data_IF_890191375129
#
_entry.id   IF_890191375129
#
_cell.length_a   1.000
_cell.length_b   1.000
_cell.length_c   1.000
_cell.angle_alpha   90.00
_cell.angle_beta   90.00
_cell.angle_gamma   90.00
#
_symmetry.space_group_name_H-M   'P 1'
#
loop_
_entity.id
_entity.type
_entity.pdbx_description
1 polymer ?
#
# COMPACT_ATOMS: atom_id res chain seq x y z
N UNK A 1 -11.95 3.99 16.68
CA UNK A 1 -12.90 4.08 15.73
C UNK A 1 -12.49 3.72 14.59
N UNK A 2 -13.12 3.43 13.70
CA UNK A 2 -13.15 2.67 12.52
C UNK A 2 -12.24 3.49 11.43
N UNK A 3 -12.34 4.50 11.79
CA UNK A 3 -10.80 5.37 10.16
C UNK A 3 -9.70 5.09 11.58
N UNK A 4 -9.58 5.23 12.57
CA UNK A 4 -8.27 4.87 13.38
C UNK A 4 -7.62 3.31 13.24
N UNK A 5 -8.87 2.39 13.66
CA UNK A 5 -8.74 0.79 13.33
C UNK A 5 -7.66 0.44 11.72
N UNK A 6 -8.67 0.97 10.63
CA UNK A 6 -7.88 0.96 9.60
C UNK A 6 -6.85 1.79 9.16
N UNK A 7 -6.03 3.08 9.81
CA UNK A 7 -4.74 3.34 9.99
C UNK A 7 -4.18 2.53 10.65
N UNK A 8 -4.36 1.80 11.81
CA UNK A 8 -3.63 0.81 12.87
C UNK A 8 -3.14 -0.23 11.67
N UNK A 9 -4.14 -0.74 10.77
CA UNK A 9 -3.29 -2.18 10.15
C UNK A 9 -2.62 -1.21 9.19
N UNK A 10 -2.37 -0.28 8.30
CA UNK A 10 -1.12 -0.02 7.43
C UNK A 10 0.02 0.27 8.48
N UNK A 11 -0.11 0.90 9.71
CA UNK A 11 0.96 0.81 10.69
C UNK A 11 1.71 -0.34 10.97
N UNK A 12 1.04 -1.23 11.52
CA UNK A 12 1.00 -2.77 11.86
C UNK A 12 1.89 -3.41 10.36
N UNK A 13 1.33 -3.10 9.13
CA UNK A 13 2.13 -3.79 8.05
C UNK A 13 3.21 -3.25 7.76
N UNK A 14 3.69 -1.89 7.59
CA UNK A 14 4.53 -1.16 7.71
C UNK A 14 5.75 -1.65 8.92
N UNK A 15 5.69 -2.00 10.15
CA UNK A 15 6.50 -2.67 11.16
C UNK A 15 6.87 -3.91 11.09
N UNK A 16 5.54 -4.89 9.47
CA UNK A 16 5.88 -6.27 9.44
C UNK A 16 6.98 -5.74 8.57
N UNK A 17 6.81 -5.22 7.78
CA UNK A 17 7.65 -4.55 6.87
C UNK A 17 9.30 -4.50 7.09
N UNK A 18 9.30 -4.10 8.69
CA UNK A 18 10.57 -3.33 9.00
C UNK A 18 10.99 -4.44 9.45
N UNK A 19 10.55 -5.79 9.77
CA UNK A 19 10.89 -6.79 11.10
C UNK A 19 10.94 -8.25 9.57
N UNK A 20 11.09 -7.61 7.78
CA UNK A 20 10.96 -8.63 7.08
C UNK A 20 10.09 -10.02 6.87
N UNK A 21 8.90 -10.08 7.53
CA UNK A 21 7.92 -10.29 7.57
C UNK A 21 6.54 -10.01 6.05
N UNK A 22 7.53 -10.44 5.35
CA UNK A 22 6.71 -10.27 3.70
C UNK A 22 5.33 -11.01 3.73
N UNK A 23 5.12 -12.31 4.23
CA UNK A 23 3.76 -12.99 4.38
C UNK A 23 2.70 -11.93 5.35
N UNK A 24 3.11 -11.27 6.15
CA UNK A 24 2.14 -10.86 7.78
C UNK A 24 2.27 -9.35 6.58
N UNK A 25 2.83 -9.00 6.00
CA UNK A 25 3.11 -7.36 5.69
C UNK A 25 1.59 -7.64 4.37
N UNK A 26 2.23 -8.58 3.56
CA UNK A 26 0.76 -8.64 2.10
C UNK A 26 -0.59 -8.53 2.56
N UNK A 27 -0.80 -9.63 4.11
CA UNK A 27 -1.75 -10.05 4.74
C UNK A 27 -2.28 -8.32 5.53
N UNK A 28 -1.54 -8.36 5.83
CA UNK A 28 -1.97 -6.73 6.62
C UNK A 28 -2.48 -5.32 5.70
N UNK A 29 -1.31 -5.07 4.74
CA UNK A 29 -1.87 -4.60 3.22
C UNK A 29 -3.05 -4.50 3.01
N UNK A 30 -3.61 -5.60 2.80
CA UNK A 30 -4.85 -6.18 2.08
C UNK A 30 -6.09 -5.86 3.28
N UNK A 31 -5.99 -6.37 4.27
CA UNK A 31 -6.89 -6.23 5.29
C UNK A 31 -6.67 -4.54 5.75
N UNK A 32 -5.60 -4.06 5.47
CA UNK A 32 -5.73 -2.10 5.60
C UNK A 32 -6.63 -1.79 4.47
N UNK A 33 -6.51 -1.92 3.05
CA UNK A 33 -6.93 -1.50 1.73
C UNK A 33 -8.41 -1.64 1.62
N UNK A 34 -8.95 -2.82 2.57
CA UNK A 34 -10.33 -2.94 2.34
C UNK A 34 -10.86 -2.55 3.41
N UNK A 35 -10.12 -2.21 4.83
CA UNK A 35 -11.10 -1.66 5.94
C UNK A 35 -10.59 0.00 5.13
N UNK A 36 -9.53 0.79 4.87
CA UNK A 36 -9.85 2.09 4.38
C UNK A 36 -10.61 2.79 3.29
N UNK A 37 -11.00 1.74 2.56
CA UNK A 37 -12.20 2.23 1.44
C UNK A 37 -13.36 1.76 2.26
N UNK A 38 -13.73 0.93 3.10
CA UNK A 38 -15.04 1.07 3.78
C UNK A 38 -15.06 2.36 4.48
N UNK A 39 -13.96 3.23 5.15
CA UNK A 39 -13.85 4.39 5.86
C UNK A 39 -13.42 5.53 4.96
N UNK A 40 -13.34 5.38 3.34
CA UNK A 40 -13.53 6.51 2.55
C UNK A 40 -12.07 7.38 2.58
N UNK A 41 -11.07 6.35 2.76
CA UNK A 41 -9.72 6.84 3.10
C UNK A 41 -9.16 6.51 2.00
N UNK A 42 -9.34 6.56 0.78
CA UNK A 42 -8.87 5.96 -0.47
C UNK A 42 -7.45 6.04 -0.70
N UNK A 43 -7.15 6.58 -0.95
CA UNK A 43 -5.54 7.47 -0.70
C UNK A 43 -4.74 6.32 0.19
N UNK A 44 -5.18 6.29 1.01
CA UNK A 44 -4.40 5.41 2.23
C UNK A 44 -4.68 3.83 1.22
N UNK A 45 -5.61 3.58 1.09
CA UNK A 45 -6.03 1.98 0.46
C UNK A 45 -5.33 1.76 -0.66
N UNK A 46 -5.16 2.87 -1.84
CA UNK A 46 -4.59 2.88 -3.09
C UNK A 46 -3.15 2.61 -2.38
N UNK A 47 -2.45 3.39 -1.57
CA UNK A 47 -1.12 3.71 -1.42
C UNK A 47 -0.61 1.65 -0.78
N UNK A 48 -1.46 1.02 0.18
CA UNK A 48 -1.75 -0.15 0.48
C UNK A 48 -1.70 -0.98 -0.55
N UNK A 49 -2.39 -0.97 -1.28
CA UNK A 49 -2.57 -2.06 -2.74
C UNK A 49 -1.26 -1.38 -3.58
N UNK A 50 -0.58 -0.80 -3.95
CA UNK A 50 0.44 -0.16 -4.57
C UNK A 50 1.73 -1.36 -3.91
N UNK A 51 1.69 -1.16 -2.75
CA UNK A 51 2.69 -1.80 -1.92
C UNK A 51 2.43 -3.47 -1.75
N UNK A 52 1.14 -3.65 -1.62
CA UNK A 52 1.05 -5.14 -2.19
C UNK A 52 1.41 -5.81 -3.52
N UNK A 53 0.95 -5.26 -4.09
CA UNK A 53 1.72 -5.31 -5.40
C UNK A 53 3.23 -5.63 -5.34
N UNK A 54 3.85 -4.80 -5.31
CA UNK A 54 5.23 -4.43 -4.98
C UNK A 54 5.95 -5.79 -4.51
N UNK A 55 5.17 -6.67 -3.37
CA UNK A 55 5.62 -7.55 -2.59
C UNK A 55 5.05 -8.57 -3.03
N UNK A 56 3.99 -8.63 -3.80
CA UNK A 56 3.44 -9.93 -4.52
C UNK A 56 4.74 -10.20 -5.45
N UNK A 57 5.26 -9.18 -6.31
CA UNK A 57 5.44 -9.04 -7.87
C UNK A 57 4.93 -10.24 -8.63
N UNK A 58 5.50 -10.62 -9.99
CA UNK A 58 4.78 -10.98 -11.02
C UNK A 58 3.40 -10.38 -11.60
N UNK A 59 2.45 -10.91 -12.32
CA UNK A 59 1.73 -10.25 -13.27
C UNK A 59 0.70 -10.01 -12.23
N UNK A 60 0.66 -10.66 -10.99
CA UNK A 60 -0.62 -9.98 -10.05
C UNK A 60 -0.44 -9.16 -9.46
N UNK A 61 1.05 -9.24 -9.17
CA UNK A 61 1.49 -7.61 -8.51
C UNK A 61 1.61 -6.55 -9.61
N UNK A 62 1.80 -6.47 -10.68
CA UNK A 62 1.85 -5.48 -11.43
C UNK A 62 0.91 -4.87 -11.59
N UNK A 63 -0.61 -5.91 -12.19
CA UNK A 63 -1.90 -5.46 -12.04
C UNK A 63 -2.47 -4.47 -10.82
N UNK A 64 -1.76 -4.93 -9.54
CA UNK A 64 -2.24 -4.07 -8.21
C UNK A 64 -1.49 -2.64 -8.43
N UNK A 65 -0.32 -2.89 -8.93
CA UNK A 65 0.69 -1.61 -8.91
C UNK A 65 -0.59 -0.79 -10.07
N UNK A 66 -0.43 -0.96 -11.20
CA UNK A 66 -0.73 -0.30 -12.31
C UNK A 66 -2.29 0.13 -11.89
N UNK A 67 -3.34 -0.70 -11.40
CA UNK A 67 -4.62 0.13 -11.13
C UNK A 67 -4.11 1.22 -9.80
N UNK A 68 -3.20 0.96 -8.90
CA UNK A 68 -3.58 2.09 -8.14
C UNK A 68 -2.43 3.50 -8.67
N UNK A 69 -1.89 3.02 -9.35
CA UNK A 69 -0.89 4.49 -10.37
C UNK A 69 -2.09 4.60 -11.01
N UNK A 70 -2.88 3.79 -12.05
CA UNK A 70 -4.07 4.77 -12.74
C UNK A 70 -4.71 5.70 -11.57
N UNK A 71 -5.31 4.86 -10.87
CA UNK A 71 -6.12 5.65 -10.19
C UNK A 71 -5.72 6.95 -9.35
N UNK A 72 -4.39 7.34 -8.48
CA UNK A 72 -3.63 8.32 -8.49
C UNK A 72 -3.17 9.15 -9.34
N UNK A 73 -2.73 8.64 -10.54
CA UNK A 73 -2.79 9.75 -12.37
C UNK A 73 -4.14 9.88 -11.90
N UNK A 74 -5.11 10.05 -11.77
CA UNK A 74 -6.85 10.03 -12.09
C UNK A 74 -7.05 11.70 -11.24
N UNK A 75 -6.32 11.16 -9.77
CA UNK A 75 -6.15 12.75 -8.61
C UNK A 75 -4.80 13.24 -9.18
N UNK A 76 -4.69 13.72 -10.40
CA UNK A 76 -3.81 14.72 -10.85
C UNK A 76 -2.26 14.28 -9.75
N UNK A 77 -1.95 12.95 -9.15
CA UNK A 77 -0.39 12.50 -8.72
C UNK A 77 0.60 12.72 -9.52
N UNK A 78 1.37 13.38 -10.11
CA UNK A 78 2.41 13.36 -10.49
C UNK A 78 3.13 11.98 -10.20
N UNK A 79 3.29 11.34 -9.35
CA UNK A 79 4.43 10.72 -8.82
C UNK A 79 3.31 9.85 -7.75
N UNK A 80 2.89 8.51 -8.52
CA UNK A 80 2.49 7.36 -7.59
C UNK A 80 3.00 7.18 -6.54
N UNK A 81 4.32 6.45 -7.10
CA UNK A 81 5.33 5.60 -6.21
C UNK A 81 5.53 6.53 -5.01
N UNK A 82 6.25 7.89 -5.09
CA UNK A 82 6.78 8.81 -4.37
C UNK A 82 5.46 8.94 -3.21
N UNK A 83 4.12 9.06 -3.65
CA UNK A 83 3.11 9.79 -2.90
C UNK A 83 2.85 8.36 -2.33
N UNK A 84 2.69 6.84 -2.19
CA UNK A 84 2.64 6.04 -1.87
C UNK A 84 3.33 5.72 -0.96
N UNK A 85 4.59 6.01 -1.29
CA UNK A 85 6.01 5.65 -0.07
C UNK A 85 6.05 6.85 1.17
N UNK A 86 4.88 7.86 1.04
CA UNK A 86 4.79 8.50 2.30
C UNK A 86 3.54 8.07 3.56
N UNK A 87 2.75 7.04 2.79
CA UNK A 87 1.87 6.40 3.43
C UNK A 87 2.53 5.29 3.83
N UNK A 88 3.17 4.08 3.45
CA UNK A 88 3.76 2.69 3.47
C UNK A 88 5.37 2.82 3.00
N UNK A 89 6.26 3.15 3.73
CA UNK A 89 7.24 3.17 3.30
C UNK A 89 8.05 1.75 3.15
N UNK A 90 8.79 1.56 2.05
CA UNK A 90 9.83 0.51 1.21
C UNK A 90 10.88 0.21 1.97
N UNK A 91 11.11 -0.99 1.23
CA UNK A 91 12.62 -1.14 1.65
C UNK A 91 13.20 -0.04 0.48
N UNK A 92 14.27 0.64 0.88
CA UNK A 92 14.71 1.19 0.29
C UNK A 92 15.38 0.81 -0.97
N UNK A 93 15.27 2.46 -2.01
CA UNK A 93 15.32 1.35 -4.08
C UNK A 93 16.41 0.37 -3.40
N UNK A 94 16.41 -0.48 -4.62
CA UNK A 94 17.81 -1.58 -4.84
C UNK A 94 18.00 -0.45 -5.73
N UNK A 95 19.56 0.06 -4.89
CA UNK A 95 20.54 0.83 -5.63
C UNK A 95 20.91 -0.05 -6.73
N UNK A 96 20.79 0.74 -7.74
CA UNK A 96 21.29 0.09 -9.46
C UNK A 96 23.10 -0.42 -9.32
#
# INVERSE_FOLDING_TARGET
TPWADAVALLVEANVALARRNHSGAMRLLKEAAEALDAVDMRIFAEAARRRLGELMGGSAGDALIAAADSWMAGQLIRNPERMARMYVPGPPDRAG
#
